data_IF_633845128927
#
_entry.id   IF_633845128927
#
_cell.length_a   1.000
_cell.length_b   1.000
_cell.length_c   1.000
_cell.angle_alpha   90.00
_cell.angle_beta   90.00
_cell.angle_gamma   90.00
#
_symmetry.space_group_name_H-M   'P 1'
#
loop_
_entity.id
_entity.type
_entity.pdbx_description
1 polymer ?
#
# COMPACT_ATOMS: atom_id res chain seq x y z
N UNK A 1 -7.72 0.11 -11.40
CA UNK A 1 -8.57 1.57 -11.42
C UNK A 1 -10.24 1.59 -11.20
N UNK A 2 -10.56 0.74 -11.40
CA UNK A 2 -12.28 0.89 -11.77
C UNK A 2 -12.26 0.91 -10.19
N UNK A 3 -11.61 1.02 -8.65
CA UNK A 3 -11.85 1.39 -7.62
C UNK A 3 -11.69 2.30 -7.40
N UNK A 4 -11.07 3.08 -7.57
CA UNK A 4 -10.77 4.71 -7.47
C UNK A 4 -12.38 5.52 -7.25
N UNK A 5 -13.05 5.84 -8.10
CA UNK A 5 -14.39 6.01 -7.91
C UNK A 5 -15.35 5.54 -7.32
N UNK A 6 -15.00 4.73 -6.10
CA UNK A 6 -15.89 4.23 -5.01
C UNK A 6 -15.39 4.55 -3.91
N UNK A 7 -14.08 5.47 -3.76
CA UNK A 7 -13.34 5.93 -2.75
C UNK A 7 -14.31 7.20 -2.34
N UNK A 8 -14.43 7.20 -1.49
CA UNK A 8 -15.02 8.66 -0.44
C UNK A 8 -13.98 9.36 -0.24
N UNK A 9 -13.05 9.97 -1.25
CA UNK A 9 -11.68 10.48 -0.83
C UNK A 9 -11.97 12.15 -0.23
N UNK A 10 -12.78 12.70 0.33
CA UNK A 10 -13.17 13.92 1.22
C UNK A 10 -13.22 13.22 2.48
N UNK A 11 -13.83 12.39 2.70
CA UNK A 11 -14.18 11.73 4.25
C UNK A 11 -12.30 11.27 4.26
N UNK A 12 -11.82 10.74 3.06
CA UNK A 12 -10.42 10.43 3.45
C UNK A 12 -9.12 11.67 3.58
N UNK A 13 -9.59 12.59 3.71
CA UNK A 13 -8.73 14.01 3.83
C UNK A 13 -8.95 14.30 4.81
N UNK A 14 -10.17 13.93 5.71
CA UNK A 14 -10.41 14.52 7.17
C UNK A 14 -9.71 13.24 8.53
N UNK A 15 -9.94 11.95 7.31
CA UNK A 15 -8.80 11.12 8.88
C UNK A 15 -7.55 11.63 8.73
N UNK A 16 -6.55 11.26 10.16
CA UNK A 16 -5.74 10.96 10.30
C UNK A 16 -4.42 10.20 8.91
N UNK A 17 -3.26 10.99 8.68
CA UNK A 17 -2.78 9.83 7.67
C UNK A 17 -2.32 8.29 8.09
N UNK A 18 -2.76 7.67 6.82
CA UNK A 18 -2.41 6.15 7.07
C UNK A 18 -1.28 5.84 6.04
N UNK A 19 -0.66 4.93 6.39
CA UNK A 19 0.53 4.22 5.27
C UNK A 19 -0.32 3.42 4.84
N UNK A 20 0.39 3.22 3.25
CA UNK A 20 -0.08 2.82 2.17
C UNK A 20 0.95 2.22 1.58
N UNK A 21 0.97 0.56 1.81
CA UNK A 21 2.66 -0.13 1.38
C UNK A 21 2.38 -0.95 0.54
N UNK A 22 2.69 -1.33 -1.06
CA UNK A 22 2.37 -2.30 -1.88
C UNK A 22 3.50 -1.81 -3.05
N UNK A 23 3.49 -2.58 -4.23
CA UNK A 23 4.11 -2.60 -5.51
C UNK A 23 2.74 -2.99 -6.48
N UNK A 24 3.51 -2.91 -8.14
CA UNK A 24 2.00 -3.56 -9.27
C UNK A 24 1.26 -2.67 -9.03
N UNK A 25 -0.37 -3.04 -9.46
CA UNK A 25 -1.61 -2.55 -8.67
C UNK A 25 -1.94 -1.62 -8.05
N UNK A 26 -1.37 -1.90 -7.10
CA UNK A 26 -1.56 -1.14 -5.75
C UNK A 26 -0.97 0.29 -6.08
N UNK A 27 0.13 0.52 -7.00
CA UNK A 27 0.81 1.50 -7.37
C UNK A 27 -0.32 2.30 -7.61
N UNK A 28 -1.16 2.33 -8.44
CA UNK A 28 -1.91 3.35 -9.09
C UNK A 28 -2.76 3.92 -7.50
N UNK A 29 -3.19 2.95 -6.76
CA UNK A 29 -3.96 3.02 -5.26
C UNK A 29 -3.02 4.28 -4.79
N UNK A 30 -1.81 3.58 -4.56
CA UNK A 30 -0.90 4.73 -3.53
C UNK A 30 -0.28 6.25 -4.70
N UNK A 31 -0.30 6.05 -5.54
CA UNK A 31 -0.32 7.37 -6.42
C UNK A 31 -1.35 8.44 -5.80
N UNK A 32 -2.41 7.79 -6.24
CA UNK A 32 -3.38 8.46 -6.33
C UNK A 32 -3.89 9.21 -5.02
N UNK A 33 -3.83 8.03 -3.99
CA UNK A 33 -3.95 8.92 -2.57
C UNK A 33 -2.98 9.75 -2.24
N UNK A 34 -1.78 9.53 -2.74
CA UNK A 34 -0.50 10.83 -2.20
C UNK A 34 -0.65 11.80 -3.09
N UNK A 35 -1.65 12.49 -4.30
CA UNK A 35 -1.93 12.87 -5.02
C UNK A 35 -3.17 13.88 -4.40
N UNK A 36 -3.97 13.34 -3.80
CA UNK A 36 -5.75 14.05 -3.54
C UNK A 36 -5.85 14.21 -1.62
N UNK A 37 -4.39 13.43 -1.22
CA UNK A 37 -4.57 13.86 0.24
C UNK A 37 -3.28 14.49 0.62
N UNK A 38 -1.94 14.31 -0.38
CA UNK A 38 -0.67 15.06 0.37
C UNK A 38 -0.20 14.22 1.23
N UNK A 39 -1.06 13.07 1.74
CA UNK A 39 -0.24 12.48 2.40
C UNK A 39 0.73 11.35 1.82
N UNK A 40 1.67 10.74 2.50
CA UNK A 40 2.94 9.68 1.85
C UNK A 40 2.35 8.12 1.81
N UNK A 41 3.00 7.52 0.76
CA UNK A 41 2.90 6.46 0.75
C UNK A 41 4.38 5.80 0.38
N UNK A 42 4.52 4.45 0.53
CA UNK A 42 5.61 3.69 0.24
C UNK A 42 5.28 2.60 -1.22
N UNK A 43 6.64 2.48 -1.67
CA UNK A 43 6.56 1.42 -2.92
C UNK A 43 7.42 0.36 -1.86
N UNK A 44 6.76 -0.99 -1.97
CA UNK A 44 7.36 -2.24 -1.47
C UNK A 44 6.46 -3.29 -1.25
N UNK A 45 7.55 -4.14 -0.61
CA UNK A 45 6.76 -6.10 -0.37
C UNK A 45 5.39 -5.80 -0.04
N UNK A 46 4.42 -6.73 -0.86
CA UNK A 46 3.05 -6.68 -0.26
C UNK A 46 3.55 -8.43 0.96
N UNK A 47 2.15 -8.32 1.69
CA UNK A 47 2.05 -9.22 2.81
C UNK A 47 2.43 -10.59 2.27
N UNK A 48 1.90 -11.04 1.39
CA UNK A 48 2.05 -12.64 0.67
C UNK A 48 3.54 -12.73 0.43
N UNK A 49 4.22 -11.53 -0.04
CA UNK A 49 5.71 -11.59 -0.57
C UNK A 49 6.52 -11.58 0.89
N UNK A 50 6.38 -10.85 2.02
CA UNK A 50 6.63 -10.92 3.47
C UNK A 50 6.86 -11.87 4.02
N UNK A 51 5.90 -12.99 3.90
CA UNK A 51 5.88 -14.17 4.56
C UNK A 51 6.66 -14.90 3.39
N UNK A 52 6.30 -15.15 2.43
CA UNK A 52 7.45 -15.68 1.58
C UNK A 52 9.06 -15.83 1.89
N UNK A 53 9.36 -14.41 2.13
CA UNK A 53 10.90 -14.03 2.66
C UNK A 53 11.42 -14.51 3.94
N UNK A 54 9.66 -14.67 4.87
CA UNK A 54 10.02 -14.68 6.36
C UNK A 54 10.27 -16.46 6.45
N UNK A 55 9.56 -17.10 5.48
CA UNK A 55 9.61 -18.91 4.96
C UNK A 55 10.86 -19.04 4.98
N UNK A 56 11.58 -18.28 3.99
CA UNK A 56 12.78 -18.55 3.26
C UNK A 56 14.32 -18.20 4.38
N UNK A 57 14.06 -17.09 4.64
CA UNK A 57 14.84 -16.65 6.25
C UNK A 57 15.05 -17.78 7.19
N UNK A 58 13.54 -18.34 7.67
CA UNK A 58 13.48 -19.72 8.14
C UNK A 58 14.48 -20.26 7.99
N UNK A 59 14.02 -21.21 6.83
CA UNK A 59 14.46 -21.89 6.01
C UNK A 59 16.51 -22.08 6.03
N UNK A 60 16.89 -20.91 5.95
CA UNK A 60 18.45 -20.21 6.00
C UNK A 60 18.69 -20.38 6.85
N UNK A 61 18.40 -20.30 7.92
CA UNK A 61 18.80 -20.60 9.52
C UNK A 61 18.78 -21.86 10.10
N UNK A 62 18.20 -22.93 9.56
CA UNK A 62 18.92 -24.19 10.21
C UNK A 62 19.90 -25.06 9.42
#
# INVERSE_FOLDING_TARGET
MEVLPLIDWDRFKELPPKWILGYSDISTLSFTYTTITGNASAHGTNLSELRRRLIFVLHYTE
#
